data_IF_968639566706
#
_entry.id   IF_968639566706
#
_cell.length_a   1.000
_cell.length_b   1.000
_cell.length_c   1.000
_cell.angle_alpha   90.00
_cell.angle_beta   90.00
_cell.angle_gamma   90.00
#
_symmetry.space_group_name_H-M   'P 1'
#
loop_
_entity.id
_entity.type
_entity.pdbx_description
1 polymer ?
#
# COMPACT_ATOMS: atom_id res chain seq x y z
N UNK A 1 19.42 -8.53 3.66
CA UNK A 1 18.44 -8.61 2.76
C UNK A 1 17.12 -8.07 3.55
N UNK A 2 16.07 -7.91 2.77
CA UNK A 2 14.63 -7.62 3.84
C UNK A 2 13.94 -8.81 3.60
N UNK A 3 13.46 -9.73 4.93
CA UNK A 3 12.89 -10.40 5.24
C UNK A 3 12.02 -10.19 5.44
N UNK A 4 11.11 -9.23 4.75
CA UNK A 4 9.41 -8.87 4.68
C UNK A 4 9.24 -9.83 3.56
N UNK A 5 7.94 -10.03 3.19
CA UNK A 5 7.40 -11.09 2.32
C UNK A 5 5.95 -10.39 1.94
N UNK A 6 5.55 -10.45 0.48
CA UNK A 6 4.02 -9.89 0.07
C UNK A 6 2.98 -10.73 0.98
N UNK A 7 1.44 -10.47 0.75
CA UNK A 7 0.57 -11.44 1.29
C UNK A 7 0.02 -11.85 -0.05
N UNK A 8 0.93 -13.06 0.01
CA UNK A 8 0.16 -13.85 -1.62
C UNK A 8 -1.22 -14.52 -1.66
N UNK A 9 -1.81 -15.06 -0.46
CA UNK A 9 -3.00 -15.30 -0.62
C UNK A 9 -3.65 -14.37 -0.59
N UNK A 10 -5.03 -14.65 -1.27
CA UNK A 10 -6.24 -13.74 -1.71
C UNK A 10 -7.08 -13.51 -0.63
N UNK A 11 -7.47 -15.28 -0.04
CA UNK A 11 -7.98 -15.29 1.30
C UNK A 11 -7.09 -14.42 2.35
N UNK A 12 -5.90 -14.53 2.74
CA UNK A 12 -5.45 -14.03 3.53
C UNK A 12 -5.35 -12.46 3.88
N UNK A 13 -5.01 -11.94 2.35
CA UNK A 13 -5.24 -10.62 2.09
C UNK A 13 -6.53 -10.13 2.05
N UNK A 14 -7.66 -11.00 2.23
CA UNK A 14 -9.13 -10.38 2.40
C UNK A 14 -9.33 -10.01 3.73
N UNK A 15 -8.55 -11.16 4.74
CA UNK A 15 -9.05 -11.05 6.27
C UNK A 15 -7.91 -10.20 6.64
N UNK A 16 -7.01 -9.72 6.26
CA UNK A 16 -6.07 -8.51 6.29
C UNK A 16 -6.68 -7.07 6.49
N UNK A 17 -7.04 -6.86 5.42
CA UNK A 17 -8.56 -5.73 5.00
C UNK A 17 -9.67 -5.65 6.09
N UNK A 18 -9.67 -6.71 6.26
CA UNK A 18 -11.39 -7.05 7.45
C UNK A 18 -11.16 -6.40 8.53
N UNK A 19 -10.05 -6.67 9.04
CA UNK A 19 -9.53 -6.20 10.89
C UNK A 19 -10.00 -4.95 10.83
N UNK A 20 -9.60 -4.27 10.29
CA UNK A 20 -10.29 -2.57 10.68
C UNK A 20 -11.37 -2.40 9.37
N UNK A 21 -12.08 -2.77 9.25
CA UNK A 21 -13.35 -2.60 8.89
C UNK A 21 -14.29 -3.37 9.88
N UNK A 22 -14.02 -4.42 10.07
CA UNK A 22 -15.47 -5.27 10.55
C UNK A 22 -14.67 -5.74 12.45
N UNK A 23 -13.62 -5.90 12.51
CA UNK A 23 -12.96 -6.33 13.85
C UNK A 23 -12.75 -5.17 15.14
N UNK A 24 -12.29 -4.74 14.76
CA UNK A 24 -11.39 -3.03 14.95
C UNK A 24 -11.62 -1.82 14.28
N UNK A 25 -13.00 -1.74 13.91
CA UNK A 25 -13.39 -0.74 13.07
C UNK A 25 -12.40 0.74 13.31
N UNK A 26 -11.94 1.05 12.06
CA UNK A 26 -10.94 2.58 12.34
C UNK A 26 -10.51 2.59 10.86
N UNK A 27 -11.86 4.36 10.32
CA UNK A 27 -11.36 4.59 9.10
C UNK A 27 -9.92 4.63 8.54
N UNK A 28 -8.98 5.48 9.70
CA UNK A 28 -7.93 5.60 9.41
C UNK A 28 -6.86 4.81 8.88
N UNK A 29 -7.13 3.39 10.20
CA UNK A 29 -5.85 2.58 9.98
C UNK A 29 -6.46 1.73 8.60
N UNK A 30 -7.89 1.38 8.46
CA UNK A 30 -8.56 1.05 7.09
C UNK A 30 -8.15 1.27 5.73
N UNK A 31 -8.11 2.95 5.40
CA UNK A 31 -7.74 3.76 4.71
C UNK A 31 -5.84 3.75 4.27
N UNK A 32 -5.44 3.52 5.51
CA UNK A 32 -3.88 3.62 5.40
C UNK A 32 -3.40 1.97 4.84
N UNK A 33 -3.90 0.95 5.33
CA UNK A 33 -3.45 -0.57 4.42
C UNK A 33 -3.95 -0.36 3.07
N UNK A 34 -5.23 0.50 2.74
CA UNK A 34 -5.69 0.26 1.89
C UNK A 34 -5.03 1.26 0.72
N UNK A 35 -4.84 2.32 1.03
CA UNK A 35 -3.74 3.00 0.23
C UNK A 35 -2.48 2.34 -0.07
N UNK A 36 -1.55 1.99 1.40
CA UNK A 36 -0.60 0.83 0.79
C UNK A 36 -0.95 -0.13 0.13
N UNK A 37 -1.43 -0.45 -0.24
CA UNK A 37 -1.87 -1.81 -0.96
C UNK A 37 -1.72 -1.48 -2.50
N UNK A 38 -2.69 -0.67 -3.06
CA UNK A 38 -2.96 0.07 -4.01
C UNK A 38 -2.30 1.43 -5.12
N UNK A 39 -0.92 1.39 -3.95
CA UNK A 39 -0.11 2.88 -4.55
C UNK A 39 1.33 2.18 -4.91
N UNK A 40 1.69 0.80 -4.29
CA UNK A 40 2.57 1.02 -4.01
C UNK A 40 3.89 2.04 -3.57
N UNK A 41 4.14 2.71 -2.56
CA UNK A 41 4.20 3.94 -2.02
C UNK A 41 5.30 3.20 -1.27
N UNK A 42 5.88 3.70 -0.51
CA UNK A 42 6.93 3.71 0.47
C UNK A 42 6.22 4.17 1.89
N UNK A 43 5.89 3.59 2.88
CA UNK A 43 5.66 4.03 3.81
C UNK A 43 6.00 5.40 4.91
N UNK A 44 7.06 5.43 4.50
CA UNK A 44 7.89 7.14 4.42
C UNK A 44 6.62 8.39 3.55
N UNK A 45 6.78 7.94 2.60
CA UNK A 45 6.11 8.65 1.45
C UNK A 45 4.60 8.97 1.71
N UNK A 46 3.50 7.84 2.08
CA UNK A 46 2.62 7.18 2.55
C UNK A 46 2.21 8.55 3.64
N UNK A 47 2.81 8.48 4.69
CA UNK A 47 2.79 9.00 6.39
C UNK A 47 3.27 10.41 6.16
N UNK A 48 3.63 10.93 4.77
CA UNK A 48 3.83 12.79 4.30
C UNK A 48 3.22 12.97 3.72
N UNK A 49 1.94 12.60 3.28
CA UNK A 49 0.67 12.88 2.60
C UNK A 49 -0.14 14.14 3.37
N UNK A 50 -0.76 14.73 3.19
CA UNK A 50 -1.44 15.96 3.42
C UNK A 50 -2.87 15.80 2.89
N UNK A 51 -3.62 16.53 3.52
CA UNK A 51 -5.03 16.01 2.69
C UNK A 51 -5.14 16.95 1.32
N UNK A 52 -4.60 17.66 0.99
CA UNK A 52 -4.52 18.78 -0.04
C UNK A 52 -4.01 17.48 -1.37
N UNK A 53 -3.59 16.65 -0.84
CA UNK A 53 -2.42 15.66 -1.83
C UNK A 53 -3.43 14.78 -2.56
N UNK A 54 -4.28 14.63 -1.69
CA UNK A 54 -5.80 13.93 -2.23
C UNK A 54 -7.23 13.88 -3.02
N UNK A 55 -6.95 15.35 -2.13
CA UNK A 55 -8.62 16.09 -1.92
C UNK A 55 -8.45 17.51 -2.58
N UNK A 56 -9.24 17.88 -3.70
CA UNK A 56 -9.42 19.06 -4.38
C UNK A 56 -10.17 19.74 -3.33
N UNK A 57 -10.32 21.07 -2.68
CA UNK A 57 -11.22 21.48 -2.01
C UNK A 57 -12.00 22.75 -2.85
N UNK A 58 -11.47 22.89 -3.50
CA UNK A 58 -12.04 23.72 -4.91
C UNK A 58 -13.18 23.50 -5.44
N UNK A 59 -12.92 21.76 -6.18
CA UNK A 59 -14.13 21.29 -6.86
C UNK A 59 -14.23 20.69 -6.22
N UNK A 60 -14.43 20.09 -4.60
CA UNK A 60 -14.67 19.21 -3.72
C UNK A 60 -14.86 17.53 -4.44
N UNK A 61 -13.56 17.36 -4.95
CA UNK A 61 -13.56 15.96 -5.41
C UNK A 61 -12.37 15.74 -4.97
N UNK A 62 -12.18 13.94 -4.89
CA UNK A 62 -10.66 13.59 -5.03
C UNK A 62 -9.87 14.22 -6.55
N UNK A 63 -8.66 13.99 -6.09
CA UNK A 63 -7.74 14.47 -7.03
C UNK A 63 -7.44 12.90 -7.54
N UNK A 64 -7.08 13.24 -9.04
CA UNK A 64 -6.69 12.20 -10.08
C UNK A 64 -5.76 11.02 -9.98
N UNK A 65 -4.86 11.80 -9.37
CA UNK A 65 -3.10 11.51 -8.85
C UNK A 65 -2.84 12.02 -7.49
N UNK A 66 -2.16 11.14 -6.81
CA UNK A 66 -1.39 11.45 -5.95
C UNK A 66 0.21 11.93 -6.50
N UNK A 67 0.44 13.35 -6.76
CA UNK A 67 2.07 13.76 -6.86
C UNK A 67 2.83 13.90 -5.73
N UNK A 68 4.21 13.07 -6.02
CA UNK A 68 5.01 13.11 -4.88
C UNK A 68 6.67 13.30 -5.01
N UNK A 69 7.24 13.56 -4.59
CA UNK A 69 8.37 13.68 -4.69
C UNK A 69 8.94 12.37 -3.52
N UNK A 70 9.69 10.99 -4.12
CA UNK A 70 9.96 10.10 -3.17
C UNK A 70 11.25 10.42 -2.47
N UNK A 71 11.05 10.07 -1.03
CA UNK A 71 12.09 10.75 -0.25
C UNK A 71 13.45 9.59 -0.61
N UNK A 72 13.29 8.41 -0.69
CA UNK A 72 14.44 7.82 -1.07
C UNK A 72 15.28 7.95 -2.56
N UNK A 73 14.53 8.23 -3.46
CA UNK A 73 14.88 8.06 -4.76
C UNK A 73 15.25 9.70 -5.07
N UNK A 74 14.73 11.07 -4.65
CA UNK A 74 14.13 12.30 -4.89
C UNK A 74 13.55 12.48 -6.85
N UNK A 75 12.52 11.07 -6.98
CA UNK A 75 12.61 11.11 -7.93
C UNK A 75 10.84 11.58 -7.84
N UNK A 76 10.29 12.06 -9.27
CA UNK A 76 8.76 12.73 -8.81
C UNK A 76 7.88 11.48 -9.56
N UNK A 77 6.82 11.43 -8.66
CA UNK A 77 5.84 9.98 -9.27
C UNK A 77 4.70 10.38 -9.37
N UNK A 78 3.84 10.52 -10.06
CA UNK A 78 2.54 9.95 -10.21
C UNK A 78 1.80 9.20 -10.08
N UNK A 79 0.63 9.04 -8.86
CA UNK A 79 0.05 7.85 -9.04
C UNK A 79 -1.35 7.67 -8.77
N UNK A 80 -2.26 7.16 -9.83
CA UNK A 80 -3.64 6.94 -10.02
C UNK A 80 -3.95 6.76 -8.70
N UNK A 81 -5.13 7.79 -8.07
CA UNK A 81 -6.14 7.24 -7.12
C UNK A 81 -7.40 6.23 -7.41
N UNK A 82 -7.15 5.02 -7.25
CA UNK A 82 -7.79 3.96 -7.54
C UNK A 82 -9.22 4.22 -7.07
N UNK A 83 -10.76 3.52 -7.58
CA UNK A 83 -11.80 3.73 -6.60
C UNK A 83 -11.91 3.20 -5.13
N UNK A 84 -10.66 1.76 -5.28
CA UNK A 84 -10.71 1.23 -3.67
C UNK A 84 -9.94 2.26 -2.19
N UNK A 85 -9.27 2.50 -3.41
CA UNK A 85 -8.46 3.80 -2.27
C UNK A 85 -9.83 5.31 -1.80
N UNK A 86 -10.35 5.91 -3.14
CA UNK A 86 -11.02 6.64 -3.06
C UNK A 86 -12.29 6.28 -1.35
N UNK A 87 -12.89 5.06 -2.17
CA UNK A 87 -14.11 4.12 -1.19
C UNK A 87 -13.42 4.46 0.68
N UNK A 88 -11.92 4.26 0.51
CA UNK A 88 -11.30 4.00 1.82
C UNK A 88 -11.17 5.23 2.07
N UNK A 89 -10.54 6.30 1.48
CA UNK A 89 -10.28 7.31 2.10
C UNK A 89 -11.96 8.13 2.37
N UNK A 90 -13.31 8.21 1.67
CA UNK A 90 -13.91 8.26 1.77
C UNK A 90 -14.96 8.63 3.12
N UNK A 91 -14.25 7.65 3.78
CA UNK A 91 -15.20 7.05 5.47
C UNK A 91 -13.73 7.79 6.19
N UNK A 92 -12.45 8.66 5.92
CA UNK A 92 -11.87 9.74 6.82
C UNK A 92 -12.56 11.12 7.14
N UNK A 93 -13.57 11.41 6.30
CA UNK A 93 -14.12 13.12 6.56
C UNK A 93 -13.28 13.77 5.97
N UNK A 94 -12.80 13.51 5.34
CA UNK A 94 -11.29 14.99 4.19
C UNK A 94 -12.18 15.93 4.15
N UNK A 95 -13.04 16.53 3.72
CA UNK A 95 -14.13 17.85 3.25
C UNK A 95 -14.12 18.36 4.89
N UNK A 96 -14.32 17.98 6.32
CA UNK A 96 -14.06 18.73 7.23
C UNK A 96 -12.62 19.01 7.70
N UNK A 97 -11.39 18.70 7.12
CA UNK A 97 -10.00 19.11 7.46
C UNK A 97 -9.56 20.11 6.69
N UNK A 98 -8.45 20.58 7.62
CA UNK A 98 -7.34 21.69 6.86
C UNK A 98 -6.84 20.58 5.69
N UNK A 99 -6.53 21.33 4.77
CA UNK A 99 -5.57 20.74 3.76
C UNK A 99 -4.24 20.56 3.79
N UNK A 100 -3.53 21.25 4.97
CA UNK A 100 -2.14 21.19 5.00
C UNK A 100 -1.95 19.89 6.25
N UNK A 101 -3.72 19.64 6.97
CA UNK A 101 -3.23 18.80 7.82
C UNK A 101 -3.17 17.03 7.17
N UNK A 102 -2.53 16.35 8.33
CA UNK A 102 -1.38 15.19 7.73
C UNK A 102 -2.80 14.07 7.24
N UNK A 103 -2.69 13.34 6.18
CA UNK A 103 -3.65 12.73 5.70
C UNK A 103 -3.87 11.43 6.95
N UNK A 104 -2.71 10.87 7.68
CA UNK A 104 -2.55 9.93 8.38
C UNK A 104 -2.50 10.76 9.58
N UNK A 105 -3.19 11.30 10.63
CA UNK A 105 -2.54 11.79 12.25
C UNK A 105 -2.42 10.81 12.86
N UNK A 106 -1.65 11.22 13.99
CA UNK A 106 -1.70 10.63 15.23
C UNK A 106 -2.06 10.82 16.02
N UNK A 107 -3.10 9.86 16.43
CA UNK A 107 -4.04 10.40 18.10
C UNK A 107 -3.54 10.32 19.34
N UNK A 108 -1.54 10.28 19.65
CA UNK A 108 -1.05 10.51 20.46
C UNK A 108 -0.38 11.63 20.62
N UNK A 109 -0.18 12.42 19.36
CA UNK A 109 0.41 13.54 19.24
C UNK A 109 -0.18 14.17 17.91
N UNK A 110 -1.16 14.73 18.89
CA UNK A 110 -2.02 16.60 17.97
C UNK A 110 -1.68 17.01 16.97
N UNK A 111 -1.43 17.03 15.53
CA UNK A 111 -0.98 17.77 14.72
C UNK A 111 0.02 17.07 13.86
N UNK A 112 0.47 16.30 14.58
CA UNK A 112 1.81 15.24 13.89
C UNK A 112 0.78 14.10 13.20
N UNK A 113 1.93 13.64 11.21
CA UNK A 113 1.37 12.46 11.09
C UNK A 113 1.81 10.88 12.17
N UNK A 114 1.26 9.88 11.44
CA UNK A 114 1.70 8.48 12.10
C UNK A 114 3.33 8.63 12.34
N UNK A 115 3.88 7.73 13.17
CA UNK A 115 4.81 7.24 12.97
C UNK A 115 5.30 6.24 12.38
N UNK A 116 6.24 5.52 11.54
CA UNK A 116 6.92 4.51 11.12
C UNK A 116 6.14 3.29 12.02
N UNK A 117 6.71 3.41 13.24
CA UNK A 117 6.61 2.64 14.66
C UNK A 117 4.55 2.16 14.95
N UNK A 118 3.84 3.22 14.65
CA UNK A 118 2.97 3.17 14.83
C UNK A 118 2.26 2.42 13.40
N UNK A 119 2.31 3.22 12.19
CA UNK A 119 2.21 2.38 11.16
C UNK A 119 2.50 0.54 11.01
N UNK A 120 3.66 0.74 11.84
CA UNK A 120 3.72 -0.83 11.64
C UNK A 120 3.06 -1.70 12.90
N UNK A 121 2.56 -1.01 13.68
CA UNK A 121 2.22 -1.92 14.45
C UNK A 121 0.58 -1.90 14.24
N UNK A 122 -0.02 -0.84 13.34
CA UNK A 122 -1.44 -1.12 12.50
C UNK A 122 -1.05 -2.49 11.63
N UNK A 123 -0.30 -2.20 10.99
CA UNK A 123 -0.32 -3.12 9.58
C UNK A 123 0.21 -4.98 10.77
N UNK A 124 1.09 -4.84 11.65
CA UNK A 124 1.37 -6.08 12.71
C UNK A 124 -0.29 -7.02 13.26
N UNK A 125 -0.85 -5.99 13.75
CA UNK A 125 -2.37 -5.95 14.31
C UNK A 125 -3.04 -7.03 13.14
N UNK A 126 -3.31 -6.34 12.32
CA UNK A 126 -3.85 -7.20 11.13
C UNK A 126 -3.62 -8.10 10.39
N UNK A 127 -2.19 -8.20 10.66
CA UNK A 127 -1.63 -9.54 10.01
C UNK A 127 -1.62 -10.45 10.88
N UNK A 128 -1.90 -10.10 12.50
CA UNK A 128 -1.84 -11.50 13.15
C UNK A 128 -3.70 -11.82 13.15
N UNK A 129 -4.59 -10.98 13.04
CA UNK A 129 -5.57 -11.20 13.02
C UNK A 129 -5.72 -12.48 11.67
N UNK A 130 -5.10 -12.04 10.53
CA UNK A 130 -5.42 -12.66 9.08
C UNK A 130 -4.37 -14.34 9.45
N UNK A 131 -3.90 -14.38 10.27
CA UNK A 131 -2.90 -15.89 10.41
C UNK A 131 -2.29 -15.53 9.26
N UNK A 132 -1.55 -14.05 9.33
CA UNK A 132 -0.09 -13.70 8.35
C UNK A 132 1.11 -14.33 9.37
N UNK A 133 2.06 -14.55 8.27
CA UNK A 133 3.64 -14.46 9.44
C UNK A 133 4.71 -13.81 10.03
N UNK A 134 4.84 -14.03 10.67
CA UNK A 134 5.64 -12.77 11.41
C UNK A 134 6.31 -11.86 10.58
N UNK A 135 7.22 -12.38 8.97
CA UNK A 135 7.56 -11.28 7.97
C UNK A 135 6.57 -10.28 7.33
N UNK A 136 5.35 -10.13 7.98
CA UNK A 136 4.92 -9.22 7.17
C UNK A 136 4.88 -7.88 8.19
N UNK A 137 5.09 -6.84 7.42
CA UNK A 137 5.54 -5.36 7.34
C UNK A 137 5.04 -4.24 6.67
N UNK A 138 5.40 -2.95 6.91
CA UNK A 138 5.01 -1.66 6.07
C UNK A 138 5.48 -1.90 4.83
N UNK A 139 6.62 -2.87 4.80
CA UNK A 139 7.23 -3.28 3.23
C UNK A 139 6.23 -4.36 2.73
N UNK A 140 5.41 -5.08 3.26
CA UNK A 140 4.58 -5.91 2.99
C UNK A 140 3.75 -5.53 1.72
N UNK A 141 3.04 -4.22 2.66
CA UNK A 141 2.19 -3.56 1.39
C UNK A 141 2.17 -3.64 0.28
N UNK A 142 3.16 -2.75 0.18
CA UNK A 142 3.71 -2.54 -1.10
C UNK A 142 4.44 -3.61 -2.08
N UNK A 143 5.37 -4.60 -1.32
CA UNK A 143 5.49 -6.14 -2.23
C UNK A 143 4.29 -7.22 -2.62
N UNK A 144 3.22 -6.69 -1.83
CA UNK A 144 1.91 -7.01 -2.18
C UNK A 144 1.34 -6.73 -3.54
N UNK A 145 0.56 -5.27 -3.42
CA UNK A 145 0.93 -4.33 -4.58
C UNK A 145 1.40 -5.38 -5.79
N UNK A 146 2.86 -5.30 -6.04
CA UNK A 146 3.42 -5.69 -7.09
C UNK A 146 3.43 -7.25 -7.20
N UNK A 147 3.24 -7.82 -6.45
CA UNK A 147 2.98 -9.43 -6.52
C UNK A 147 2.07 -9.78 -7.03
N UNK A 148 0.92 -8.81 -6.66
CA UNK A 148 -0.59 -9.39 -7.39
C UNK A 148 -0.54 -8.59 -8.95
N UNK A 149 0.18 -7.16 -8.76
CA UNK A 149 -0.04 -7.07 -10.66
C UNK A 149 0.71 -7.92 -11.72
N UNK A 150 1.92 -8.34 -10.97
CA UNK A 150 2.53 -9.31 -11.77
C UNK A 150 1.78 -10.79 -11.88
N UNK A 151 0.77 -11.15 -10.88
CA UNK A 151 0.06 -11.94 -11.21
C UNK A 151 -1.01 -11.92 -12.50
N UNK A 152 -1.34 -10.78 -12.41
CA UNK A 152 -2.62 -10.19 -13.55
C UNK A 152 -1.48 -9.85 -14.57
N UNK A 153 -0.27 -10.35 -14.79
CA UNK A 153 0.20 -9.90 -16.18
C UNK A 153 1.05 -8.83 -16.68
N UNK A 154 0.77 -7.84 -15.34
CA UNK A 154 1.76 -6.70 -16.02
C UNK A 154 3.14 -6.61 -16.28
N UNK A 155 3.03 -6.09 -17.37
CA UNK A 155 4.10 -6.13 -17.68
C UNK A 155 5.74 -5.89 -16.99
N UNK A 156 6.79 -7.02 -16.87
CA UNK A 156 8.11 -6.59 -16.00
C UNK A 156 8.63 -5.57 -16.15
N UNK A 157 8.66 -4.81 -17.43
CA UNK A 157 9.25 -3.43 -17.86
C UNK A 157 8.29 -2.12 -17.02
N UNK A 158 7.08 -2.27 -16.86
CA UNK A 158 6.12 -1.55 -16.09
C UNK A 158 6.31 -1.61 -14.47
N UNK A 159 6.40 -2.81 -14.30
CA UNK A 159 7.26 -3.51 -12.79
C UNK A 159 8.42 -2.44 -12.29
N UNK A 160 9.69 -2.41 -12.72
CA UNK A 160 10.22 -2.15 -12.97
C UNK A 160 10.20 -0.69 -12.85
N UNK A 161 9.55 0.08 -13.36
CA UNK A 161 9.65 1.41 -13.05
C UNK A 161 8.69 1.72 -11.80
N UNK A 162 7.84 1.26 -12.04
CA UNK A 162 7.16 1.77 -11.06
C UNK A 162 7.83 1.37 -9.41
N UNK A 163 8.88 0.41 -9.34
CA UNK A 163 9.64 0.33 -8.31
C UNK A 163 10.93 0.70 -8.49
N UNK A 164 10.87 1.89 -9.76
CA UNK A 164 12.69 2.33 -9.83
C UNK A 164 13.46 1.15 -9.22
N UNK A 165 13.17 0.07 -10.21
CA UNK A 165 14.94 -0.97 -10.36
C UNK A 165 15.04 -1.02 -11.18
N UNK A 166 16.96 -1.10 -11.45
CA UNK A 166 17.46 -1.51 -12.78
C UNK A 166 17.28 -2.65 -13.11
N UNK A 167 16.90 -3.23 -12.97
CA UNK A 167 16.75 -5.08 -13.42
C UNK A 167 15.32 -5.32 -12.85
N UNK A 168 14.59 -6.44 -13.79
CA UNK A 168 13.79 -7.49 -13.48
C UNK A 168 14.37 -8.59 -12.57
N UNK A 169 15.64 -8.85 -12.50
CA UNK A 169 16.04 -9.38 -11.36
C UNK A 169 15.98 -9.16 -9.66
N UNK A 170 15.68 -7.93 -9.58
CA UNK A 170 16.22 -6.71 -8.70
C UNK A 170 14.46 -7.08 -8.25
N UNK A 171 13.88 -6.47 -9.44
CA UNK A 171 12.12 -7.07 -9.31
C UNK A 171 11.14 -8.08 -8.74
N UNK A 172 12.14 -8.80 -9.78
CA UNK A 172 11.89 -10.77 -9.20
C UNK A 172 11.99 -11.18 -7.59
N UNK A 173 12.92 -10.79 -7.08
CA UNK A 173 13.83 -10.54 -5.78
C UNK A 173 12.50 -9.97 -4.97
N UNK A 174 12.62 -8.74 -5.16
CA UNK A 174 11.94 -8.00 -4.10
C UNK A 174 10.32 -8.35 -4.47
N UNK A 175 9.84 -8.77 -5.61
CA UNK A 175 8.44 -9.42 -5.06
C UNK A 175 8.34 -10.26 -4.49
N UNK A 176 9.32 -11.08 -4.37
CA UNK A 176 8.83 -12.61 -3.98
C UNK A 176 8.83 -13.60 -4.89
N UNK A 177 8.78 -13.44 -6.11
CA UNK A 177 8.84 -14.31 -7.09
C UNK A 177 9.66 -15.76 -6.76
N UNK A 178 9.06 -16.90 -6.42
CA UNK A 178 9.80 -17.69 -6.40
C UNK A 178 9.58 -19.08 -7.08
N UNK A 179 10.06 -20.52 -7.02
CA UNK A 179 9.67 -21.68 -7.69
C UNK A 179 8.56 -22.05 -7.62
N UNK A 180 7.57 -22.16 -6.50
CA UNK A 180 6.02 -22.38 -7.11
C UNK A 180 5.20 -22.04 -7.39
N UNK A 181 5.76 -20.00 -7.62
CA UNK A 181 5.49 -19.41 -8.46
C UNK A 181 5.73 -19.93 -10.24
N UNK A 182 6.76 -20.50 -10.30
CA UNK A 182 6.98 -21.02 -11.88
C UNK A 182 6.45 -22.41 -11.73
N UNK A 183 6.47 -23.27 -11.07
CA UNK A 183 5.54 -24.75 -10.90
C UNK A 183 4.14 -24.44 -11.47
N UNK A 184 3.32 -23.32 -10.82
CA UNK A 184 2.15 -23.13 -11.40
C UNK A 184 1.68 -22.68 -12.70
N UNK A 185 3.15 -22.13 -13.62
CA UNK A 185 3.16 -21.78 -15.17
C UNK A 185 2.90 -23.10 -15.46
N UNK A 186 4.00 -23.84 -15.38
CA UNK A 186 3.77 -25.52 -15.71
C UNK A 186 2.56 -26.60 -15.76
N UNK A 187 2.00 -26.51 -14.63
CA UNK A 187 1.42 -26.75 -13.90
C UNK A 187 -0.15 -26.54 -14.77
N UNK A 188 -0.13 -25.31 -15.36
CA UNK A 188 -1.07 -24.74 -16.09
C UNK A 188 -1.22 -24.78 -17.64
N UNK A 189 0.06 -25.01 -18.46
CA UNK A 189 0.37 -25.12 -20.06
C UNK A 189 0.29 -26.92 -20.12
N UNK A 190 -0.74 -27.18 -20.70
CA UNK A 190 -1.34 -28.33 -21.22
C UNK A 190 -0.91 -28.33 -22.93
N UNK A 191 -0.44 -28.69 -23.72
CA UNK A 191 -0.20 -28.41 -24.89
C UNK A 191 -0.18 -29.65 -25.87
#
# INVERSE_FOLDING_TARGET
MSTTQPIKSIKQLEQFKKYYQEVSPDSRNYALIILGLNTALRISDILRLHIADVWDFRQKCFNRHIEITERKTGKNTSIYINQEVRQALSACHLTSLDPDDALFPSHKYKGSPLSRYQAYRIIKKAAIYAGLPEHISCHSLRKTFGYHAWKQSVPPAMLMDIYNHSSYQITKRYLGIDQDDKDQVFEKIRL
#
